data_IF_542720254497
#
_entry.id   IF_542720254497
#
_cell.length_a   1.000
_cell.length_b   1.000
_cell.length_c   1.000
_cell.angle_alpha   90.00
_cell.angle_beta   90.00
_cell.angle_gamma   90.00
#
_symmetry.space_group_name_H-M   'P 1'
#
loop_
_entity.id
_entity.type
_entity.pdbx_description
1 polymer ?
#
# COMPACT_ATOMS: atom_id res chain seq x y z
N UNK A 1 -3.22 -26.84 31.82
CA UNK A 1 -3.54 -26.89 30.24
C UNK A 1 -2.67 -25.95 29.49
N UNK A 2 -1.89 -26.07 28.91
CA UNK A 2 -0.63 -25.03 28.24
C UNK A 2 -1.70 -23.96 27.31
N UNK A 3 -1.96 -22.56 27.80
CA UNK A 3 -2.64 -22.18 26.94
C UNK A 3 -1.68 -21.34 25.59
N UNK A 4 -2.18 -21.31 24.84
CA UNK A 4 -0.82 -20.55 24.10
C UNK A 4 -0.75 -19.53 24.18
N UNK A 5 0.83 -18.34 24.06
CA UNK A 5 0.71 -16.94 24.58
C UNK A 5 -0.31 -16.16 23.95
N UNK A 6 -0.38 -15.16 24.09
CA UNK A 6 -1.43 -14.04 23.70
C UNK A 6 -0.29 -13.63 22.54
N UNK A 7 -0.97 -13.07 21.39
CA UNK A 7 -0.45 -12.75 19.66
C UNK A 7 -0.99 -11.45 19.84
N UNK A 8 -0.36 -10.47 19.69
CA UNK A 8 -0.80 -9.16 19.06
C UNK A 8 -1.00 -8.92 17.70
N UNK A 9 -1.85 -8.49 17.53
CA UNK A 9 -2.24 -7.70 16.01
C UNK A 9 -2.01 -6.60 16.17
N UNK A 10 -1.69 -5.35 15.29
CA UNK A 10 -1.68 -4.34 14.79
C UNK A 10 -2.20 -3.96 13.40
N UNK A 11 -3.67 -3.13 13.32
CA UNK A 11 -4.13 -2.77 12.29
C UNK A 11 -4.50 -1.28 12.16
N UNK A 12 -3.69 -1.05 11.02
CA UNK A 12 -3.60 0.75 10.16
C UNK A 12 -4.73 0.76 9.60
N UNK A 13 -5.81 1.30 10.05
CA UNK A 13 -7.20 1.44 9.50
C UNK A 13 -8.18 0.49 9.48
N UNK A 14 -8.41 0.27 10.47
CA UNK A 14 -9.26 -0.88 10.94
C UNK A 14 -10.93 -0.32 10.92
N UNK A 15 -11.59 1.10 11.15
CA UNK A 15 -12.43 1.94 10.93
C UNK A 15 -13.54 1.18 10.30
N UNK A 16 -13.60 0.27 9.13
CA UNK A 16 -14.45 0.13 8.14
C UNK A 16 -13.85 -0.70 7.33
N UNK A 17 -14.40 -2.12 6.52
CA UNK A 17 -14.19 -2.82 5.53
C UNK A 17 -13.02 -3.73 5.46
N UNK A 18 -12.04 -3.63 4.68
CA UNK A 18 -11.26 -4.65 5.11
C UNK A 18 -10.81 -4.69 6.43
N UNK A 19 -10.30 -3.53 6.99
CA UNK A 19 -9.72 -3.64 8.07
C UNK A 19 -10.61 -3.43 9.31
N UNK A 20 -11.50 -3.31 9.26
CA UNK A 20 -12.40 -3.47 10.50
C UNK A 20 -12.58 -5.39 10.55
N UNK A 21 -13.04 -6.10 9.17
CA UNK A 21 -12.85 -7.39 9.27
C UNK A 21 -11.81 -8.45 9.43
N UNK A 22 -10.57 -8.03 9.18
CA UNK A 22 -9.49 -7.79 10.20
C UNK A 22 -9.84 -8.51 10.95
N UNK A 23 -10.01 -7.18 11.99
CA UNK A 23 -10.00 -7.18 13.43
C UNK A 23 -11.10 -7.68 14.08
N UNK A 24 -11.99 -7.85 13.26
CA UNK A 24 -13.12 -8.96 13.79
C UNK A 24 -12.87 -10.44 13.75
N UNK A 25 -12.46 -10.58 12.45
CA UNK A 25 -11.43 -12.09 12.31
C UNK A 25 -10.56 -12.51 13.32
N UNK A 26 -9.44 -11.86 13.33
CA UNK A 26 -8.05 -12.16 14.34
C UNK A 26 -9.09 -12.16 15.82
N UNK A 27 -9.89 -11.47 16.25
CA UNK A 27 -10.81 -11.28 17.94
C UNK A 27 -11.51 -12.79 17.94
N UNK A 28 -12.02 -13.60 16.80
CA UNK A 28 -12.41 -14.64 16.70
C UNK A 28 -11.82 -15.95 16.46
N UNK A 29 -10.75 -15.73 15.94
CA UNK A 29 -9.79 -16.78 15.73
C UNK A 29 -9.36 -17.44 16.59
N UNK A 30 -8.99 -16.65 17.42
CA UNK A 30 -8.44 -17.29 19.57
C UNK A 30 -8.95 -16.36 20.16
N UNK A 31 -9.30 -17.04 21.42
CA UNK A 31 -9.72 -16.28 22.52
C UNK A 31 -8.64 -15.84 23.24
N UNK A 32 -7.02 -15.84 22.87
CA UNK A 32 -5.56 -15.50 23.36
C UNK A 32 -5.46 -14.16 22.35
N UNK A 33 -5.92 -13.96 20.69
CA UNK A 33 -5.65 -12.92 20.40
C UNK A 33 -6.21 -11.24 20.99
N UNK A 34 -4.68 -10.60 20.94
CA UNK A 34 -5.43 -9.22 21.22
C UNK A 34 -5.03 -8.29 20.21
N UNK A 35 -5.64 -7.23 19.51
CA UNK A 35 -5.74 -6.44 18.32
C UNK A 35 -5.80 -5.20 19.00
N UNK A 36 -4.68 -4.59 17.99
CA UNK A 36 -4.96 -3.06 18.15
C UNK A 36 -5.41 -2.08 16.79
N UNK A 37 -6.96 -1.99 17.28
CA UNK A 37 -7.17 -1.77 15.63
C UNK A 37 -7.42 0.37 15.78
N UNK A 38 -6.38 1.04 14.70
CA UNK A 38 -6.62 2.65 14.54
C UNK A 38 -7.48 3.17 13.73
N UNK A 39 -7.87 4.55 13.76
CA UNK A 39 -8.87 5.37 13.08
C UNK A 39 -8.49 6.32 13.15
N UNK A 40 -8.64 7.53 11.73
CA UNK A 40 -8.30 8.23 11.91
C UNK A 40 -9.46 9.52 12.29
N UNK A 41 -10.58 9.16 13.10
CA UNK A 41 -11.61 9.78 13.63
C UNK A 41 -10.75 10.10 14.78
N UNK A 42 -11.52 11.82 15.08
CA UNK A 42 -11.36 12.23 16.44
C UNK A 42 -11.95 11.41 17.73
N UNK A 43 -12.99 10.85 17.67
CA UNK A 43 -13.73 9.64 18.18
C UNK A 43 -13.31 8.45 17.95
N UNK A 44 -13.67 7.22 18.28
CA UNK A 44 -13.54 5.88 18.22
C UNK A 44 -14.88 5.51 17.67
N UNK A 45 -14.74 5.24 15.81
CA UNK A 45 -15.86 5.19 15.43
C UNK A 45 -17.03 3.70 16.12
N UNK A 46 -18.14 3.90 16.17
CA UNK A 46 -19.50 3.01 16.47
C UNK A 46 -19.25 1.69 15.96
N UNK A 47 -18.45 1.53 14.42
CA UNK A 47 -18.56 -0.01 14.95
C UNK A 47 -16.99 -0.26 15.52
N UNK A 48 -16.19 -0.35 15.77
CA UNK A 48 -15.07 -0.98 16.86
C UNK A 48 -15.97 -0.40 18.30
N UNK A 49 -16.71 0.23 18.53
CA UNK A 49 -17.19 0.39 20.03
C UNK A 49 -18.05 -0.69 20.25
N UNK A 50 -18.69 -1.17 18.84
CA UNK A 50 -19.78 -2.46 18.89
C UNK A 50 -18.82 -3.78 19.28
N UNK A 51 -17.28 -3.41 18.16
CA UNK A 51 -16.41 -4.96 18.51
C UNK A 51 -16.53 -4.93 19.95
N UNK A 52 -15.30 -3.92 20.67
CA UNK A 52 -15.38 -3.77 21.90
C UNK A 52 -15.94 -4.33 22.50
N UNK A 53 -17.52 -3.76 22.64
CA UNK A 53 -18.79 -4.41 23.57
C UNK A 53 -18.88 -6.03 23.39
N UNK A 54 -18.52 -6.82 22.18
CA UNK A 54 -18.80 -7.83 21.62
C UNK A 54 -17.61 -8.51 22.26
N UNK A 55 -16.15 -7.96 22.81
CA UNK A 55 -15.05 -8.89 23.07
C UNK A 55 -14.62 -8.28 24.21
N UNK A 56 -15.07 -7.40 25.07
CA UNK A 56 -14.65 -6.76 26.48
C UNK A 56 -13.95 -7.46 27.31
N UNK A 57 -14.46 -8.69 27.79
CA UNK A 57 -14.29 -9.57 28.94
C UNK A 57 -13.61 -10.84 28.18
N UNK A 58 -12.55 -11.18 28.59
CA UNK A 58 -11.30 -9.76 28.97
C UNK A 58 -11.48 -9.04 27.84
N UNK A 59 -10.21 -8.00 28.06
CA UNK A 59 -10.53 -7.36 27.04
C UNK A 59 -9.24 -6.93 26.34
N UNK A 60 -9.76 -7.63 24.45
CA UNK A 60 -8.91 -7.87 23.90
C UNK A 60 -8.76 -6.74 22.35
N UNK A 61 -9.45 -5.77 22.76
CA UNK A 61 -9.61 -4.64 21.41
C UNK A 61 -8.89 -3.41 21.92
N UNK A 62 -8.11 -2.67 21.80
CA UNK A 62 -7.49 -1.44 21.86
C UNK A 62 -7.83 -0.47 20.72
N UNK A 63 -8.57 0.23 20.75
CA UNK A 63 -8.81 1.46 20.11
C UNK A 63 -8.13 3.02 19.87
N UNK A 64 -6.99 3.18 18.73
CA UNK A 64 -5.91 4.36 19.65
C UNK A 64 -6.31 5.09 17.95
N UNK A 65 -6.06 6.34 17.60
CA UNK A 65 -6.51 7.50 16.98
C UNK A 65 -4.94 7.20 16.17
N UNK A 66 -4.90 7.02 15.02
CA UNK A 66 -3.72 7.21 13.89
C UNK A 66 -4.69 7.58 12.49
N UNK A 67 -3.56 8.61 12.26
CA UNK A 67 -4.06 9.12 10.47
C UNK A 67 -2.48 8.82 9.62
N UNK A 68 -2.79 7.89 8.69
CA UNK A 68 -1.45 8.20 7.89
C UNK A 68 -0.88 8.86 7.15
N UNK A 69 -1.98 9.83 6.79
CA UNK A 69 -1.45 11.48 6.84
C UNK A 69 -1.07 12.54 7.49
N UNK A 70 -0.69 11.72 8.57
CA UNK A 70 -0.42 12.80 9.81
C UNK A 70 0.68 12.07 10.92
N UNK A 71 2.24 12.03 10.22
CA UNK A 71 2.91 11.45 11.33
C UNK A 71 3.35 11.46 12.85
N UNK A 72 2.56 12.44 13.33
CA UNK A 72 2.33 12.67 14.67
C UNK A 72 1.83 11.85 15.66
N UNK A 73 0.61 11.23 14.34
CA UNK A 73 -0.01 10.35 15.26
C UNK A 73 -0.02 9.09 15.02
N UNK A 74 1.18 8.59 13.83
CA UNK A 74 1.98 7.57 13.79
C UNK A 74 2.98 7.27 14.81
N UNK A 75 3.55 8.52 15.24
CA UNK A 75 4.37 8.48 16.56
C UNK A 75 3.38 8.05 17.84
N UNK A 76 2.60 8.69 18.21
CA UNK A 76 1.68 8.62 19.08
C UNK A 76 1.22 7.09 19.26
N UNK A 77 1.22 6.26 18.23
CA UNK A 77 0.28 5.03 17.93
C UNK A 77 1.56 4.57 18.58
N UNK A 78 2.91 4.51 18.18
CA UNK A 78 3.94 3.47 18.74
C UNK A 78 4.19 3.68 20.42
N UNK A 79 3.85 5.12 20.55
CA UNK A 79 4.07 5.12 22.25
C UNK A 79 2.93 4.00 22.97
N UNK A 80 1.60 4.30 22.51
CA UNK A 80 0.66 3.68 23.01
C UNK A 80 0.68 2.15 22.57
N UNK A 81 1.16 1.69 21.25
CA UNK A 81 1.87 0.33 21.59
C UNK A 81 2.61 -0.46 22.30
N UNK A 82 3.91 0.52 22.37
CA UNK A 82 5.23 0.61 23.17
C UNK A 82 4.19 -0.11 25.05
N UNK A 83 3.61 0.82 25.23
CA UNK A 83 2.79 0.77 27.09
C UNK A 83 2.39 -0.46 26.96
N UNK A 84 1.35 -0.56 25.88
CA UNK A 84 0.66 -2.03 25.86
C UNK A 84 1.09 -3.19 26.31
N UNK A 85 2.09 -3.37 25.63
CA UNK A 85 2.89 -4.57 25.46
C UNK A 85 4.18 -4.61 26.19
N UNK A 86 4.25 -3.45 27.57
CA UNK A 86 5.05 -3.79 28.93
C UNK A 86 3.66 -4.63 29.78
N UNK A 87 2.87 -4.51 29.83
CA UNK A 87 1.92 -4.95 30.31
C UNK A 87 1.86 -6.44 29.88
N UNK A 88 2.18 -6.47 29.36
CA UNK A 88 2.11 -8.74 28.99
C UNK A 88 3.49 -9.23 28.77
N UNK A 89 4.40 -8.67 29.42
CA UNK A 89 5.53 -9.46 29.92
C UNK A 89 7.16 -9.19 29.49
N UNK A 90 7.83 -10.75 29.23
CA UNK A 90 9.19 -10.01 29.14
C UNK A 90 9.82 -10.13 27.04
N UNK A 91 8.83 -10.75 26.26
CA UNK A 91 8.96 -9.94 25.09
C UNK A 91 7.90 -10.17 25.03
N UNK A 92 8.03 -8.06 23.96
CA UNK A 92 7.18 -7.60 23.15
C UNK A 92 7.54 -8.04 21.65
N UNK A 93 6.13 -8.50 21.62
CA UNK A 93 6.00 -9.18 19.86
C UNK A 93 4.49 -8.65 19.60
N UNK A 94 4.84 -8.32 18.31
CA UNK A 94 3.92 -7.96 17.20
C UNK A 94 3.72 -9.82 16.71
N UNK A 95 3.00 -10.11 16.08
CA UNK A 95 2.55 -11.03 14.84
C UNK A 95 2.56 -10.81 13.64
N UNK A 96 1.37 -9.73 13.12
CA UNK A 96 1.19 -8.98 12.41
C UNK A 96 0.57 -7.98 12.73
N UNK A 97 1.70 -6.84 11.58
CA UNK A 97 1.07 -5.59 11.53
C UNK A 97 0.57 -5.36 10.02
N UNK A 98 -0.65 -5.10 9.92
CA UNK A 98 -1.37 -4.93 8.51
C UNK A 98 -1.84 -3.37 8.63
N UNK A 99 -1.18 -2.63 7.57
CA UNK A 99 -1.28 -1.57 7.03
C UNK A 99 -2.89 -1.53 5.95
N UNK A 100 -3.62 -0.76 6.76
CA UNK A 100 -4.96 -1.27 5.91
C UNK A 100 -5.33 0.00 5.09
N UNK A 101 -4.71 1.40 6.04
CA UNK A 101 -5.46 2.65 5.46
C UNK A 101 -5.01 3.08 3.83
N UNK A 102 -5.96 3.50 3.17
CA UNK A 102 -6.19 3.83 1.85
C UNK A 102 -7.18 4.36 1.52
N UNK A 103 -6.92 5.05 -0.01
CA UNK A 103 -8.09 5.73 -0.85
C UNK A 103 -8.14 5.69 -1.68
N UNK A 104 -9.01 5.59 -2.87
CA UNK A 104 -9.29 5.54 -4.01
C UNK A 104 -10.67 6.54 -4.49
N UNK A 105 -9.99 8.09 -5.30
CA UNK A 105 -10.59 8.85 -5.72
C UNK A 105 -10.62 8.95 -7.66
N UNK A 106 -11.59 9.35 -7.97
CA UNK A 106 -11.64 9.24 -9.12
C UNK A 106 -11.80 10.70 -9.83
N UNK A 107 -10.29 11.18 -10.13
CA UNK A 107 -10.64 12.83 -10.39
C UNK A 107 -10.67 12.43 -12.56
N UNK A 108 -11.33 11.94 -13.17
CA UNK A 108 -11.52 11.96 -14.11
C UNK A 108 -10.16 11.53 -15.26
N UNK A 109 -9.32 10.53 -14.63
CA UNK A 109 -8.57 9.68 -15.93
C UNK A 109 -7.30 10.45 -15.39
N UNK A 110 -6.20 10.68 -15.98
CA UNK A 110 -4.67 11.30 -16.27
C UNK A 110 -5.21 12.77 -16.33
N UNK A 111 -5.92 13.20 -17.50
CA UNK A 111 -6.36 14.17 -18.40
C UNK A 111 -7.07 15.61 -17.43
N UNK A 112 -7.90 14.31 -16.75
CA UNK A 112 -8.71 15.10 -15.77
C UNK A 112 -7.95 15.16 -14.15
N UNK A 113 -6.64 14.45 -14.24
CA UNK A 113 -5.89 14.54 -12.97
C UNK A 113 -5.65 16.16 -12.71
N UNK A 114 -5.64 16.06 -10.77
CA UNK A 114 -4.81 17.50 -9.90
C UNK A 114 -3.96 17.07 -9.67
N UNK A 115 -2.92 17.81 -9.11
CA UNK A 115 -2.12 17.92 -8.19
C UNK A 115 -2.44 17.16 -6.73
N UNK A 116 -3.51 17.79 -6.36
CA UNK A 116 -4.15 17.55 -5.23
C UNK A 116 -4.53 16.11 -4.85
N UNK A 117 -4.89 15.80 -6.24
CA UNK A 117 -5.82 14.37 -6.28
C UNK A 117 -4.14 13.52 -6.31
N UNK A 118 -3.45 13.51 -7.04
CA UNK A 118 -2.09 12.87 -7.17
C UNK A 118 -1.73 13.02 -5.67
N UNK A 119 -1.59 13.69 -4.90
CA UNK A 119 -0.91 14.18 -3.55
C UNK A 119 -1.94 13.52 -2.01
N UNK A 120 -2.75 13.54 -2.25
CA UNK A 120 -3.56 12.58 -1.35
C UNK A 120 -3.67 11.23 -1.94
N UNK A 121 -3.67 10.65 -3.31
CA UNK A 121 -3.45 9.35 -2.93
C UNK A 121 -2.16 8.79 -2.94
N UNK A 122 -0.97 9.45 -2.94
CA UNK A 122 0.46 8.87 -2.55
C UNK A 122 0.42 9.26 -1.15
N UNK A 123 0.06 10.45 -0.53
CA UNK A 123 0.54 10.53 1.04
C UNK A 123 -0.62 9.10 1.42
N UNK A 124 -1.97 9.40 1.40
CA UNK A 124 -2.31 7.73 2.00
C UNK A 124 -1.47 6.74 1.89
N UNK A 125 -1.78 6.57 0.34
CA UNK A 125 -1.57 4.80 0.00
C UNK A 125 -0.09 4.71 -0.02
N UNK A 126 0.69 5.60 -0.15
CA UNK A 126 2.15 5.66 -0.20
C UNK A 126 3.09 5.61 1.04
N UNK A 127 3.14 7.00 1.60
CA UNK A 127 4.21 7.70 1.86
C UNK A 127 3.59 7.51 3.47
N UNK A 128 2.40 7.75 3.75
CA UNK A 128 2.01 7.10 5.34
C UNK A 128 2.27 5.74 5.54
N UNK A 129 2.46 4.78 4.62
CA UNK A 129 2.38 3.54 5.15
C UNK A 129 3.67 3.38 4.68
N UNK A 130 4.62 3.85 4.00
CA UNK A 130 6.13 3.81 4.35
C UNK A 130 6.78 4.09 5.84
N UNK A 131 6.28 5.30 6.09
CA UNK A 131 6.44 5.57 7.70
C UNK A 131 5.80 5.31 8.93
N UNK A 132 4.85 4.41 8.40
CA UNK A 132 4.09 3.76 9.63
C UNK A 132 5.32 2.63 9.80
N UNK A 133 5.47 2.12 8.85
CA UNK A 133 6.53 0.98 8.69
C UNK A 133 7.99 1.06 9.20
N UNK A 134 8.19 2.41 8.98
CA UNK A 134 9.47 2.85 9.70
C UNK A 134 9.60 3.28 11.27
N UNK A 135 8.62 3.67 11.82
CA UNK A 135 7.86 3.93 12.97
C UNK A 135 7.63 2.95 13.94
N UNK A 136 6.99 1.29 13.21
CA UNK A 136 6.52 0.67 14.11
C UNK A 136 8.06 -0.35 14.34
N UNK A 137 8.72 -0.34 12.87
CA UNK A 137 9.82 -1.01 13.13
C UNK A 137 10.60 -0.65 14.11
N UNK A 138 10.97 0.79 14.20
CA UNK A 138 11.39 1.52 15.35
C UNK A 138 11.32 1.33 17.17
N UNK A 139 9.95 0.62 17.31
CA UNK A 139 9.49 0.19 18.24
C UNK A 139 10.60 -0.52 19.28
N UNK A 140 11.47 0.04 20.64
CA UNK A 140 12.44 -0.14 21.20
C UNK A 140 12.01 -1.56 21.38
N UNK A 141 12.72 -3.14 21.71
CA UNK A 141 12.92 -4.12 22.01
C UNK A 141 11.27 -4.92 21.63
N UNK A 142 10.36 -4.43 20.50
CA UNK A 142 9.49 -4.88 19.73
C UNK A 142 10.01 -5.68 18.71
N UNK A 143 9.41 -7.28 18.28
CA UNK A 143 9.94 -8.50 17.21
C UNK A 143 8.17 -7.59 16.71
N UNK A 144 8.69 -7.87 15.19
CA UNK A 144 7.21 -7.88 14.40
C UNK A 144 8.08 -9.27 13.80
N UNK A 145 6.52 -10.04 13.33
CA UNK A 145 6.94 -11.13 12.69
C UNK A 145 6.58 -11.06 11.24
N UNK A 146 5.78 -10.30 10.75
CA UNK A 146 4.96 -9.82 9.46
C UNK A 146 4.38 -8.61 9.17
N UNK A 147 4.70 -7.99 8.13
CA UNK A 147 4.07 -6.42 8.03
C UNK A 147 3.61 -6.71 6.42
N UNK A 148 1.83 -6.62 6.88
CA UNK A 148 0.99 -6.70 5.35
C UNK A 148 0.44 -5.25 4.92
N UNK A 149 0.78 -4.94 3.87
CA UNK A 149 0.51 -3.94 3.01
C UNK A 149 -0.81 -4.05 2.30
N UNK A 150 -1.66 -3.31 2.39
CA UNK A 150 -3.22 -3.59 1.42
C UNK A 150 -3.18 -2.74 0.19
N UNK A 151 -2.32 -3.71 -1.13
CA UNK A 151 -2.02 -3.38 -2.60
C UNK A 151 -2.90 -3.32 -2.97
N UNK A 152 -2.80 -3.07 -4.94
CA UNK A 152 -3.76 -3.36 -6.01
C UNK A 152 -3.16 -4.14 -6.60
N UNK A 153 -3.63 -4.91 -7.37
CA UNK A 153 -2.73 -5.11 -9.19
C UNK A 153 -3.15 -3.89 -10.12
N UNK A 154 -3.89 -2.88 -9.96
CA UNK A 154 -3.59 -1.43 -10.52
C UNK A 154 -2.40 -0.93 -10.23
N UNK A 155 -1.57 -1.18 -9.22
CA UNK A 155 -0.33 -0.79 -9.10
C UNK A 155 0.74 -2.00 -9.72
N UNK A 156 0.09 -2.63 -10.70
CA UNK A 156 1.60 -3.65 -11.09
C UNK A 156 2.50 -3.17 -12.38
N UNK A 157 3.43 -2.67 -11.70
CA UNK A 157 4.41 -2.66 -12.99
C UNK A 157 4.71 -3.18 -14.10
N UNK A 158 3.97 -5.10 -14.24
CA UNK A 158 4.62 -5.57 -15.76
C UNK A 158 2.57 -6.02 -15.72
N UNK A 159 1.40 -5.71 -15.12
CA UNK A 159 0.23 -6.00 -15.60
C UNK A 159 -0.76 -4.75 -15.59
N UNK A 160 -0.03 -3.88 -16.58
CA UNK A 160 -1.13 -3.46 -16.98
C UNK A 160 -2.04 -2.94 -17.12
N UNK A 161 -3.10 -2.24 -16.78
CA UNK A 161 -4.64 -2.62 -16.88
C UNK A 161 -5.32 -0.88 -17.82
N UNK A 162 -5.30 -1.28 -19.03
CA UNK A 162 -5.78 -0.48 -19.75
C UNK A 162 -7.00 0.27 -19.87
N UNK A 163 -7.75 -0.53 -19.69
CA UNK A 163 -9.35 -0.71 -19.17
C UNK A 163 -9.41 0.26 -17.94
N UNK A 164 -8.74 0.46 -16.85
CA UNK A 164 -9.09 1.12 -15.63
C UNK A 164 -8.86 2.72 -16.29
N UNK A 165 -9.89 3.08 -16.48
CA UNK A 165 -10.25 4.87 -16.49
C UNK A 165 -10.06 5.44 -15.41
N UNK A 166 -9.94 6.22 -15.24
CA UNK A 166 -9.42 7.24 -13.98
C UNK A 166 -8.96 7.16 -12.70
N UNK A 167 -7.83 5.57 -12.96
CA UNK A 167 -7.33 5.07 -12.00
C UNK A 167 -5.99 5.85 -11.49
N UNK A 168 -5.38 6.46 -12.33
CA UNK A 168 -4.26 6.97 -12.90
C UNK A 168 -3.54 6.90 -11.61
N UNK A 169 -4.18 7.92 -10.62
CA UNK A 169 -3.57 8.56 -9.47
C UNK A 169 -2.76 7.47 -8.63
N UNK A 170 -4.28 6.62 -8.83
CA UNK A 170 -4.14 5.29 -7.59
C UNK A 170 -3.28 4.54 -7.89
N UNK A 171 -3.61 4.29 -9.16
CA UNK A 171 -2.50 2.96 -9.60
C UNK A 171 -0.51 3.52 -9.61
N UNK A 172 -0.48 4.64 -10.12
CA UNK A 172 0.55 5.39 -9.48
C UNK A 172 0.67 5.09 -8.09
N UNK A 173 0.24 5.56 -6.83
CA UNK A 173 0.25 5.57 -5.58
C UNK A 173 0.64 3.86 -5.57
N UNK A 174 -0.28 3.23 -5.93
CA UNK A 174 -0.20 2.09 -5.53
C UNK A 174 1.21 0.92 -6.08
N UNK A 175 1.30 1.33 -7.19
CA UNK A 175 3.01 1.20 -7.87
C UNK A 175 4.23 1.60 -7.01
N UNK A 176 3.93 2.86 -6.45
CA UNK A 176 5.15 3.44 -5.77
C UNK A 176 5.17 2.51 -4.33
N UNK A 177 4.09 2.38 -4.13
CA UNK A 177 4.00 2.25 -2.67
C UNK A 177 4.80 0.18 -3.01
N UNK A 178 4.25 -0.57 -3.82
CA UNK A 178 5.26 -1.65 -4.30
C UNK A 178 6.37 -1.82 -4.17
N UNK A 179 7.29 -0.75 -5.19
CA UNK A 179 8.36 -0.44 -4.92
C UNK A 179 9.15 -0.10 -4.00
N UNK A 180 8.39 0.91 -2.85
CA UNK A 180 8.94 0.98 -1.75
C UNK A 180 8.66 -0.30 -1.30
N UNK A 181 8.14 -1.02 -1.22
CA UNK A 181 8.12 -2.44 -0.09
C UNK A 181 9.36 -3.14 -0.49
N UNK A 182 9.24 -3.65 -2.07
CA UNK A 182 10.46 -4.27 -2.21
C UNK A 182 12.03 -3.54 -2.17
N UNK A 183 12.20 -2.30 -1.90
CA UNK A 183 13.50 -1.37 -1.07
C UNK A 183 13.31 -1.82 0.58
N UNK A 184 12.22 -1.93 1.29
CA UNK A 184 12.04 -1.86 2.13
C UNK A 184 12.35 -3.44 2.65
N UNK A 185 11.90 -4.23 2.18
CA UNK A 185 12.44 -5.28 2.21
C UNK A 185 13.70 -5.94 2.06
N UNK A 186 14.41 -5.24 1.14
CA UNK A 186 15.60 -5.98 0.63
C UNK A 186 16.57 -4.97 2.02
N UNK A 187 16.53 -3.58 2.02
CA UNK A 187 16.82 -3.19 3.11
C UNK A 187 16.99 -4.02 5.15
N UNK A 188 15.98 -4.09 4.91
CA UNK A 188 15.52 -5.14 6.50
C UNK A 188 16.23 -6.43 6.17
N UNK A 189 16.54 -7.14 5.26
CA UNK A 189 17.35 -8.32 5.17
C UNK A 189 18.67 -8.04 5.09
N UNK A 190 19.04 -7.17 4.53
CA UNK A 190 20.43 -6.92 4.47
C UNK A 190 21.00 -6.54 5.86
N UNK A 191 19.77 -5.61 6.85
CA UNK A 191 20.23 -5.75 8.43
C UNK A 191 19.82 -6.37 9.46
N UNK A 192 19.25 -7.18 8.99
CA UNK A 192 18.29 -7.98 10.30
C UNK A 192 18.76 -9.79 9.88
N UNK A 193 18.83 -9.94 8.72
CA UNK A 193 19.03 -11.08 7.82
C UNK A 193 17.85 -11.95 7.70
N UNK A 194 17.56 -13.35 9.03
CA UNK A 194 16.72 -13.98 9.12
C UNK A 194 15.75 -13.60 10.21
N UNK A 195 16.07 -12.24 10.84
CA UNK A 195 15.19 -11.99 11.76
C UNK A 195 14.59 -10.78 11.29
N UNK A 196 14.70 -10.83 9.97
CA UNK A 196 13.87 -9.44 9.58
C UNK A 196 12.37 -10.22 9.42
N UNK A 197 11.71 -9.38 9.65
CA UNK A 197 10.23 -9.24 9.61
C UNK A 197 10.03 -9.52 8.23
N UNK A 198 9.22 -10.41 7.78
CA UNK A 198 8.17 -10.84 6.23
C UNK A 198 7.62 -9.65 6.05
N UNK A 199 7.65 -9.20 4.48
CA UNK A 199 7.22 -7.97 4.00
C UNK A 199 6.27 -8.26 2.76
N UNK A 200 4.97 -8.41 2.97
CA UNK A 200 4.09 -8.75 2.49
C UNK A 200 3.16 -7.62 1.50
N UNK A 201 2.97 -7.73 -0.15
CA UNK A 201 1.71 -6.94 -0.91
C UNK A 201 0.78 -7.61 -0.54
N UNK A 202 -0.38 -7.50 -0.32
CA UNK A 202 -1.63 -7.76 -0.81
C UNK A 202 -2.43 -6.93 -1.79
N UNK A 203 -3.12 -7.91 -2.55
CA UNK A 203 -4.18 -6.95 -3.46
C UNK A 203 -5.63 -7.88 -3.21
N UNK A 204 -6.86 -7.60 -2.93
CA UNK A 204 -7.78 -7.92 -2.09
C UNK A 204 -8.79 -8.67 -3.55
N UNK A 205 -8.35 -8.18 -4.66
CA UNK A 205 -8.86 -8.65 -5.77
C UNK A 205 -9.08 -10.13 -6.21
N UNK A 206 -9.52 -10.90 -6.74
CA UNK A 206 -9.11 -12.29 -7.33
C UNK A 206 -7.87 -13.06 -7.44
N UNK A 207 -8.05 -14.37 -6.73
CA UNK A 207 -6.73 -14.78 -5.63
C UNK A 207 -5.76 -14.76 -5.41
N UNK A 208 -4.88 -13.81 -6.04
CA UNK A 208 -3.74 -13.48 -6.22
C UNK A 208 -2.89 -12.87 -6.06
N UNK A 209 -2.46 -13.26 -4.45
CA UNK A 209 -1.76 -12.41 -3.23
C UNK A 209 -0.14 -12.27 -4.20
N UNK A 210 0.13 -10.72 -4.47
CA UNK A 210 1.74 -10.56 -4.84
C UNK A 210 2.68 -11.09 -3.61
N UNK A 211 3.22 -11.92 -3.61
CA UNK A 211 4.64 -11.88 -3.11
C UNK A 211 5.73 -11.08 -3.17
N UNK A 212 6.28 -10.11 -2.98
CA UNK A 212 7.52 -9.26 -3.15
C UNK A 212 8.16 -9.92 -1.78
N UNK A 213 9.03 -11.04 -2.30
CA UNK A 213 10.36 -11.35 -2.06
C UNK A 213 11.23 -11.34 -2.56
N UNK A 214 12.51 -10.89 -1.55
CA UNK A 214 14.45 -10.32 -2.41
C UNK A 214 14.63 -12.03 -2.33
N UNK A 215 14.70 -12.69 -3.14
CA UNK A 215 15.88 -13.54 -3.51
C UNK A 215 17.09 -13.39 -4.32
N UNK A 216 17.73 -13.27 -3.43
CA UNK A 216 19.42 -13.17 -3.96
C UNK A 216 20.30 -13.98 -4.85
N UNK A 217 19.99 -13.72 -6.12
CA UNK A 217 20.46 -14.64 -7.39
C UNK A 217 21.93 -15.08 -7.37
N UNK A 218 22.39 -16.31 -6.41
CA UNK A 218 23.69 -15.84 -6.25
C UNK A 218 24.26 -16.15 -7.85
N UNK A 219 25.19 -15.11 -8.17
CA UNK A 219 25.79 -15.23 -8.98
C UNK A 219 27.43 -16.71 -8.85
N UNK A 220 26.81 -18.08 -9.67
CA UNK A 220 27.90 -18.78 -9.77
C UNK A 220 29.50 -18.32 -10.35
N UNK A 221 29.98 -18.03 -9.45
CA UNK A 221 31.38 -18.19 -9.99
C UNK A 221 32.57 -19.06 -9.08
N UNK A 222 32.72 -20.27 -9.76
CA UNK A 222 33.77 -20.93 -9.34
C UNK A 222 33.80 -21.63 -7.73
N UNK A 223 33.10 -22.80 -7.83
CA UNK A 223 33.86 -24.62 -6.99
C UNK A 223 33.77 -25.55 -7.52
N UNK A 224 34.00 -25.45 -8.46
CA UNK A 224 34.35 -26.91 -9.13
C UNK A 224 35.79 -27.13 -8.16
N UNK A 225 36.01 -27.93 -7.81
CA UNK A 225 36.78 -28.97 -6.88
C UNK A 225 36.56 -29.08 -5.45
N UNK A 226 35.69 -30.20 -5.18
CA UNK A 226 35.87 -30.85 -4.15
C UNK A 226 35.00 -32.33 -4.37
N UNK A 227 35.95 -33.47 -4.09
CA UNK A 227 35.52 -34.82 -4.36
C UNK A 227 34.88 -35.27 -3.19
N UNK A 228 33.31 -35.67 -2.96
CA UNK A 228 33.08 -36.08 -2.16
C UNK A 228 33.83 -37.33 -1.53
N UNK A 229 33.91 -37.54 0.11
CA UNK A 229 34.11 -38.69 0.78
C UNK A 229 32.63 -39.11 1.67
N UNK A 230 32.38 -40.16 1.41
CA UNK A 230 31.35 -41.39 2.02
C UNK A 230 32.17 -41.53 3.50
N UNK A 231 30.73 -41.34 4.16
CA UNK A 231 30.71 -41.62 5.80
C UNK A 231 30.70 -40.79 6.57
N UNK A 232 29.63 -40.29 6.42
CA UNK A 232 29.10 -39.20 8.31
C UNK A 232 27.62 -39.10 8.03
N UNK A 233 26.85 -39.47 8.47
CA UNK A 233 25.39 -39.45 8.49
C UNK A 233 25.04 -38.53 9.93
N UNK A 234 25.71 -37.18 9.21
CA UNK A 234 25.18 -35.42 10.01
C UNK A 234 24.13 -35.53 9.74
N UNK A 235 22.79 -35.27 10.72
CA UNK A 235 21.43 -35.45 10.52
C UNK A 235 21.80 -33.86 10.54
N UNK A 236 21.41 -33.31 8.96
CA UNK A 236 21.59 -31.50 9.35
C UNK A 236 20.55 -31.00 9.91
N UNK A 237 20.97 -29.78 10.49
CA UNK A 237 19.80 -29.17 11.60
C UNK A 237 18.57 -28.70 10.22
N UNK A 238 17.36 -28.72 10.58
CA UNK A 238 16.46 -28.64 10.03
C UNK A 238 16.67 -27.45 9.15
N UNK A 239 16.40 -26.97 7.78
CA UNK A 239 16.06 -25.80 7.00
C UNK A 239 15.73 -25.09 7.29
N UNK A 240 16.37 -23.37 8.08
CA UNK A 240 15.59 -22.25 8.33
C UNK A 240 15.02 -22.03 6.98
N UNK A 241 14.87 -22.23 5.90
CA UNK A 241 14.31 -21.93 4.61
C UNK A 241 12.91 -22.77 4.75
N UNK A 242 13.09 -24.00 4.87
CA UNK A 242 11.84 -24.69 5.12
C UNK A 242 11.07 -24.26 5.98
N UNK A 243 11.41 -23.85 7.07
CA UNK A 243 10.48 -23.58 8.49
C UNK A 243 9.66 -22.31 7.72
N UNK A 244 10.99 -21.13 7.37
CA UNK A 244 10.46 -20.22 7.12
C UNK A 244 9.48 -20.36 5.75
N UNK A 245 9.43 -21.09 4.91
CA UNK A 245 8.07 -21.50 3.46
C UNK A 245 7.24 -21.87 4.44
N UNK A 246 7.07 -22.75 5.31
CA UNK A 246 5.81 -23.22 5.59
C UNK A 246 5.12 -21.51 6.45
N UNK A 247 6.07 -21.69 7.35
CA UNK A 247 5.42 -19.98 8.19
C UNK A 247 4.50 -18.89 7.08
N UNK A 248 5.17 -18.68 6.03
CA UNK A 248 4.56 -17.94 4.97
C UNK A 248 3.01 -18.71 4.35
N UNK A 249 3.50 -19.82 3.96
CA UNK A 249 2.23 -20.33 3.20
C UNK A 249 1.21 -20.41 4.45
N UNK A 250 1.17 -20.75 5.63
CA UNK A 250 0.48 -20.39 6.94
C UNK A 250 -0.06 -19.35 6.90
N UNK A 251 0.53 -18.12 6.99
CA UNK A 251 -0.30 -17.09 6.65
C UNK A 251 -0.63 -16.46 5.57
N UNK A 252 0.00 -17.31 4.26
CA UNK A 252 -1.47 -16.69 3.33
C UNK A 252 -2.48 -17.48 3.34
N UNK A 253 -2.55 -18.65 3.71
CA UNK A 253 -3.52 -19.25 3.60
C UNK A 253 -4.68 -19.23 4.88
N UNK A 254 -4.09 -18.47 6.17
CA UNK A 254 -4.75 -17.69 7.17
C UNK A 254 -5.27 -16.49 6.08
N UNK A 255 -4.69 -15.65 5.56
CA UNK A 255 -5.43 -14.02 5.14
C UNK A 255 -6.20 -14.57 4.05
N UNK A 256 -5.66 -15.54 3.56
CA UNK A 256 -6.74 -16.12 1.93
C UNK A 256 -8.22 -16.06 3.35
N UNK A 257 -8.41 -17.15 3.92
CA UNK A 257 -9.33 -17.68 4.62
C UNK A 257 -10.13 -16.42 5.73
N UNK A 258 -9.51 -15.58 5.97
CA UNK A 258 -10.36 -14.19 6.53
C UNK A 258 -10.68 -13.13 5.42
N UNK A 259 -9.96 -13.56 4.10
CA UNK A 259 -11.12 -12.74 2.81
C UNK A 259 -12.08 -13.25 1.94
N UNK A 260 -11.68 -14.84 2.19
CA UNK A 260 -12.45 -14.97 1.67
C UNK A 260 -14.05 -15.82 2.40
N UNK A 261 -14.37 -14.80 4.07
CA UNK A 261 -15.29 -15.82 4.59
C UNK A 261 -15.96 -17.05 5.15
N UNK A 262 -14.85 -17.19 3.86
CA UNK A 262 -15.67 -19.29 4.77
C UNK A 262 -14.86 -19.40 6.39
N UNK A 263 -15.80 -19.64 6.84
CA UNK A 263 -15.70 -20.01 8.44
C UNK A 263 -16.91 -20.27 9.66
N UNK A 264 -18.02 -19.17 8.66
CA UNK A 264 -19.28 -18.92 9.72
C UNK A 264 -20.53 -19.53 8.83
N UNK A 265 -21.17 -20.61 8.83
CA UNK A 265 -22.75 -20.60 8.71
C UNK A 265 -23.25 -19.22 8.84
N UNK A 266 -24.40 -18.87 8.15
CA UNK A 266 -24.77 -17.86 8.25
C UNK A 266 -26.60 -18.31 8.03
N UNK A 267 -27.21 -17.77 8.99
CA UNK A 267 -28.77 -18.33 8.88
C UNK A 267 -28.86 -17.45 7.44
N UNK A 268 -30.06 -18.26 6.50
CA UNK A 268 -31.26 -17.88 5.59
C UNK A 268 -31.29 -16.50 6.11
N UNK A 269 -31.56 -15.26 5.22
CA UNK A 269 -32.20 -14.46 5.15
C UNK A 269 -32.54 -14.36 3.56
N UNK A 270 -34.16 -14.24 3.57
CA UNK A 270 -34.85 -14.62 2.23
C UNK A 270 -34.50 -13.38 1.33
N UNK A 271 -33.71 -13.57 0.25
CA UNK A 271 -33.98 -12.12 -0.96
C UNK A 271 -35.04 -11.91 -1.31
N UNK A 272 -36.06 -11.20 -1.26
CA UNK A 272 -36.90 -10.25 -1.75
C UNK A 272 -36.62 -9.74 -2.64
N UNK A 273 -36.63 -9.30 -3.74
CA UNK A 273 -36.70 -8.13 -5.03
C UNK A 273 -35.29 -7.45 -5.41
N UNK A 274 -35.15 -7.76 -6.73
CA UNK A 274 -33.69 -7.11 -7.58
C UNK A 274 -34.91 -6.65 -8.60
N UNK A 275 -34.50 -5.35 -8.91
CA UNK A 275 -34.84 -4.51 -9.94
C UNK A 275 -33.68 -4.59 -10.65
N UNK A 276 -33.65 -5.14 -11.75
CA UNK A 276 -33.06 -5.29 -13.22
C UNK A 276 -33.23 -3.33 -13.76
N UNK A 277 -31.83 -3.32 -13.83
CA UNK A 277 -31.71 -1.74 -14.92
C UNK A 277 -31.84 -2.36 -16.17
N UNK A 278 -32.75 -1.45 -17.19
CA UNK A 278 -34.07 -1.94 -18.05
C UNK A 278 -32.74 -0.80 -19.07
N UNK A 279 -33.08 -1.46 -20.45
CA UNK A 279 -31.85 -1.12 -21.62
C UNK A 279 -32.48 0.50 -21.80
N UNK A 280 -31.62 1.47 -22.44
CA UNK A 280 -31.68 2.67 -22.59
C UNK A 280 -31.31 2.87 -24.44
N UNK A 281 -32.23 2.69 -25.18
CA UNK A 281 -31.93 2.87 -26.25
C UNK A 281 -31.07 3.89 -26.91
N UNK A 282 -30.84 3.67 -28.14
CA UNK A 282 -29.70 5.15 -29.12
C UNK A 282 -30.72 5.27 -30.13
N UNK A 283 -30.81 6.62 -30.47
CA UNK A 283 -31.35 6.99 -31.87
C UNK A 283 -30.87 8.68 -31.64
N UNK A 284 -30.92 9.09 -32.68
CA UNK A 284 -30.21 10.24 -33.14
C UNK A 284 -31.25 11.91 -33.21
N UNK A 285 -31.04 13.07 -33.09
CA UNK A 285 -30.97 13.90 -33.64
C UNK A 285 -30.24 15.47 -33.36
N UNK A 286 -29.77 16.05 -34.54
CA UNK A 286 -29.90 17.59 -34.47
C UNK A 286 -30.60 18.40 -33.94
N UNK A 287 -30.12 19.46 -33.89
CA UNK A 287 -29.90 20.60 -33.85
C UNK A 287 -29.91 22.21 -32.69
N UNK A 288 -29.01 22.68 -33.34
CA UNK A 288 -28.75 24.33 -33.02
C UNK A 288 -29.43 24.94 -31.88
N UNK A 289 -29.45 25.86 -30.86
CA UNK A 289 -30.33 26.60 -30.37
C UNK A 289 -29.49 27.11 -28.86
N UNK A 290 -29.37 28.52 -28.99
CA UNK A 290 -28.96 29.72 -27.65
C UNK A 290 -28.33 28.94 -26.83
N UNK A 291 -26.99 29.73 -26.84
CA UNK A 291 -26.45 29.90 -25.36
C UNK A 291 -26.74 31.10 -25.07
N UNK A 292 -26.97 31.53 -23.50
CA UNK A 292 -26.94 32.54 -22.90
C UNK A 292 -26.56 34.23 -23.08
N UNK A 293 -26.67 35.33 -23.16
CA UNK A 293 -26.08 36.21 -23.19
C UNK A 293 -25.00 36.95 -22.04
N UNK A 294 -23.83 36.05 -21.72
CA UNK A 294 -23.09 37.09 -21.18
C UNK A 294 -21.89 36.89 -20.68
N UNK A 295 -21.32 36.33 -22.21
CA UNK A 295 -19.53 36.36 -22.64
C UNK A 295 -19.14 36.55 -24.01
N UNK A 296 -19.70 37.75 -24.07
CA UNK A 296 -19.49 38.26 -25.04
C UNK A 296 -18.38 39.84 -24.94
N UNK A 297 -17.88 39.61 -24.16
CA UNK A 297 -17.06 40.97 -24.19
C UNK A 297 -15.40 40.38 -23.87
N UNK A 298 -14.76 39.59 -24.10
CA UNK A 298 -13.22 39.52 -23.84
C UNK A 298 -12.48 38.60 -24.96
N UNK A 299 -13.25 38.55 -26.13
CA UNK A 299 -12.55 37.72 -27.24
C UNK A 299 -12.27 38.43 -28.85
N UNK A 300 -12.38 39.57 -28.54
CA UNK A 300 -11.90 40.86 -29.71
C UNK A 300 -11.16 41.75 -29.37
N UNK A 301 -9.59 41.37 -29.41
CA UNK A 301 -9.10 41.94 -29.79
C UNK A 301 -7.61 40.74 -30.60
N UNK A 302 -6.88 40.73 -31.34
CA UNK A 302 -5.76 40.15 -31.66
C UNK A 302 -5.76 38.81 -31.90
N UNK A 303 -6.07 38.22 -33.20
CA UNK A 303 -5.57 37.54 -33.89
C UNK A 303 -5.77 38.45 -35.90
N UNK A 304 -5.07 39.71 -36.04
CA UNK A 304 -5.22 40.08 -37.64
C UNK A 304 -3.64 40.53 -37.31
N UNK A 305 -2.73 40.35 -38.25
CA UNK A 305 -1.58 40.61 -39.12
C UNK A 305 -0.55 39.19 -39.37
N UNK A 306 -0.87 38.26 -39.43
CA UNK A 306 -0.16 37.30 -40.07
C UNK A 306 -1.10 37.45 -41.51
N UNK A 307 -0.65 38.24 -42.64
CA UNK A 307 -0.54 38.20 -43.74
C UNK A 307 0.25 38.94 -44.49
N UNK A 308 1.83 39.50 -44.45
CA UNK A 308 2.45 40.16 -45.51
C UNK A 308 4.01 39.55 -45.29
N UNK A 309 4.27 38.54 -45.57
CA UNK A 309 5.63 37.77 -46.50
C UNK A 309 5.23 37.57 -48.23
N UNK A 310 5.60 38.63 -48.85
CA UNK A 310 6.47 38.84 -49.75
C UNK A 310 6.73 40.17 -50.31
N UNK A 311 8.04 39.56 -50.87
CA UNK A 311 8.57 40.73 -51.36
C UNK A 311 9.65 41.28 -50.67
N UNK A 312 11.16 41.04 -51.29
CA UNK A 312 12.30 41.47 -51.61
C UNK A 312 13.70 42.33 -50.59
N UNK A 313 13.93 41.50 -50.42
CA UNK A 313 15.35 41.72 -49.93
C UNK A 313 16.36 43.34 -50.80
N UNK A 314 17.30 44.21 -50.80
CA UNK A 314 18.77 43.97 -50.05
C UNK A 314 19.41 44.80 -49.17
N UNK A 315 20.43 44.47 -48.94
CA UNK A 315 21.85 44.72 -48.27
C UNK A 315 21.83 45.72 -46.90
N UNK A 316 22.90 45.35 -46.52
CA UNK A 316 24.42 45.28 -46.56
C UNK A 316 25.37 44.76 -45.15
N UNK A 317 25.89 43.73 -45.54
CA UNK A 317 27.50 43.51 -45.11
C UNK A 317 28.03 44.43 -43.55
N UNK A 318 28.90 43.80 -42.59
CA UNK A 318 29.64 43.33 -42.98
C UNK A 318 30.45 42.46 -41.60
N UNK A 319 30.99 41.51 -41.17
CA UNK A 319 31.84 41.42 -40.30
C UNK A 319 31.84 40.52 -39.34
N UNK A 320 32.15 39.16 -38.61
CA UNK A 320 33.49 38.69 -38.99
C UNK A 320 34.48 38.34 -37.95
N UNK A 321 34.23 37.22 -37.26
CA UNK A 321 35.60 37.21 -35.88
C UNK A 321 35.17 36.12 -35.05
N UNK A 322 35.69 34.79 -35.87
CA UNK A 322 36.13 33.90 -35.16
C UNK A 322 37.57 33.57 -34.10
N UNK A 323 37.36 32.66 -32.90
CA UNK A 323 38.48 32.39 -32.66
C UNK A 323 38.98 32.22 -31.04
N UNK A 324 38.59 30.92 -30.40
CA UNK A 324 39.92 30.52 -29.28
C UNK A 324 40.01 30.87 -28.20
N UNK A 325 39.18 29.84 -26.96
CA UNK A 325 39.76 29.69 -25.68
C UNK A 325 41.01 29.40 -25.64
N UNK A 326 42.22 29.31 -24.59
CA UNK A 326 42.41 28.87 -23.88
C UNK A 326 42.38 28.78 -22.42
N UNK A 327 42.45 28.09 -21.25
CA UNK A 327 42.76 27.16 -21.00
C UNK A 327 44.30 27.21 -19.56
N UNK A 328 43.86 27.13 -18.21
CA UNK A 328 44.31 26.53 -17.32
C UNK A 328 46.01 27.72 -16.60
N UNK A 329 45.85 28.25 -15.10
CA UNK A 329 47.11 27.71 -14.38
C UNK A 329 46.65 29.00 -13.55
N UNK A 330 46.14 28.81 -12.30
CA UNK A 330 47.18 28.26 -11.27
C UNK A 330 47.54 29.39 -10.32
N UNK A 331 47.51 29.90 -9.50
CA UNK A 331 48.14 31.12 -8.50
C UNK A 331 46.52 31.31 -7.54
#
# INVERSE_FOLDING_TARGET
>A
MNFPSPKHYLIIGASRGIGLEFTRQLLLASPTNIVIATHRSTETPQTLQELDKRFHSPPRLWTVKCDVGDESTIESLCLAVSVLLERGGREKCIETVIVNAGVLEWPGGVLGGTSQSYNHHFQTNTIGPLLAAKHVLSIPRCRISTISFISSDSGSATKFRSFEDGFAAYAASKAALNMGLRHLAAELHRKRGVEAPIILALHPGEPRVILIQHRPRRIMHAAAHARPQPGRDRILPPDPRAAHETLLARHQRRIRRMLSGQGAQLPHIDHASQARPADVPHAPHQVAGQLAPEARAALQDRDFEAARLRGGLPGEEFGGGVGVVPGRRGG
#
